data_IF_623227278632
#
_entry.id   IF_623227278632
#
_cell.length_a   1.000
_cell.length_b   1.000
_cell.length_c   1.000
_cell.angle_alpha   90.00
_cell.angle_beta   90.00
_cell.angle_gamma   90.00
#
_symmetry.space_group_name_H-M   'P 1'
#
loop_
_entity.id
_entity.type
_entity.pdbx_description
1 polymer ?
#
# COMPACT_ATOMS: atom_id res chain seq x y z
N UNK A 1 -18.82 -5.70 4.72
CA UNK A 1 -18.17 -6.20 3.95
C UNK A 1 -16.45 -6.37 3.19
N UNK A 2 -15.54 -6.46 4.36
CA UNK A 2 -13.69 -6.03 3.28
C UNK A 2 -13.24 -7.21 2.57
N UNK A 3 -13.05 -6.85 1.57
CA UNK A 3 -12.12 -7.86 0.86
C UNK A 3 -10.30 -6.82 0.63
N UNK A 4 -9.43 -8.01 1.51
CA UNK A 4 -8.18 -7.44 1.71
C UNK A 4 -7.21 -8.32 0.93
N UNK A 5 -6.33 -7.59 0.15
CA UNK A 5 -5.27 -8.13 -1.03
C UNK A 5 -3.97 -8.27 -0.46
N UNK A 6 -3.00 -9.57 -0.22
CA UNK A 6 -2.15 -9.07 0.25
C UNK A 6 -1.18 -9.74 -0.76
N UNK A 7 -0.12 -8.87 -1.07
CA UNK A 7 1.06 -9.07 -1.80
C UNK A 7 1.99 -8.91 -1.30
N UNK A 8 2.93 -9.56 -2.04
CA UNK A 8 4.42 -8.87 -1.13
C UNK A 8 5.57 -10.23 -1.83
N UNK A 9 7.16 -9.94 -2.04
CA UNK A 9 7.88 -10.60 -2.25
C UNK A 9 7.97 -11.60 -1.65
N UNK A 10 9.18 -12.67 -2.08
CA UNK A 10 9.42 -14.02 -1.29
C UNK A 10 10.02 -13.63 -0.21
N UNK A 11 9.81 -13.95 1.00
CA UNK A 11 10.18 -13.80 2.59
C UNK A 11 9.79 -12.03 2.77
N UNK A 12 8.86 -11.36 2.50
CA UNK A 12 8.71 -10.33 3.12
C UNK A 12 7.78 -10.41 4.03
N UNK A 13 7.20 -11.47 4.66
CA UNK A 13 6.75 -11.64 5.70
C UNK A 13 4.84 -12.11 5.40
N UNK A 14 4.44 -12.29 4.28
CA UNK A 14 3.21 -12.58 3.83
C UNK A 14 2.59 -13.73 4.46
N UNK A 15 3.17 -14.66 5.30
CA UNK A 15 2.86 -15.49 5.94
C UNK A 15 2.22 -15.02 7.43
N UNK A 16 2.78 -14.31 7.51
CA UNK A 16 2.68 -13.29 9.32
C UNK A 16 2.12 -13.13 9.28
N UNK A 17 1.87 -11.99 7.74
CA UNK A 17 0.17 -11.47 7.77
C UNK A 17 -0.86 -12.06 7.51
N UNK A 18 -0.46 -13.33 6.88
CA UNK A 18 -2.01 -14.03 6.84
C UNK A 18 -2.04 -14.83 8.28
N UNK A 19 -1.49 -15.21 9.20
CA UNK A 19 -1.75 -15.40 10.27
C UNK A 19 -2.43 -14.49 10.90
N UNK A 20 -1.87 -13.10 11.03
CA UNK A 20 -2.40 -12.40 11.76
C UNK A 20 -3.63 -11.85 11.75
N UNK A 21 -4.05 -12.41 10.36
CA UNK A 21 -5.53 -12.20 10.21
C UNK A 21 -6.51 -13.20 10.07
N UNK A 22 -6.19 -13.70 10.02
CA UNK A 22 -6.80 -15.43 10.40
C UNK A 22 -7.10 -15.06 11.97
N UNK A 23 -5.77 -14.88 12.35
CA UNK A 23 -6.59 -14.29 14.39
C UNK A 23 -7.76 -13.14 14.84
N UNK A 24 -7.59 -12.48 13.52
CA UNK A 24 -8.61 -11.48 13.49
C UNK A 24 -9.59 -12.10 13.34
N UNK A 25 -9.71 -12.50 12.78
CA UNK A 25 -11.01 -13.50 12.12
C UNK A 25 -11.68 -13.44 10.65
N UNK A 26 -10.34 -13.37 10.07
CA UNK A 26 -11.22 -13.09 8.63
C UNK A 26 -10.59 -14.30 7.72
N UNK A 27 -11.40 -14.72 6.79
CA UNK A 27 -11.45 -15.93 6.13
C UNK A 27 -10.38 -15.93 5.18
N UNK A 28 -8.87 -16.46 5.87
CA UNK A 28 -7.51 -16.10 4.68
C UNK A 28 -7.17 -17.44 3.79
N UNK A 29 -6.99 -17.05 2.63
CA UNK A 29 -6.59 -17.71 1.29
C UNK A 29 -5.24 -17.69 0.86
N UNK A 30 -4.72 -18.77 0.85
CA UNK A 30 -3.17 -18.45 -0.05
C UNK A 30 -3.10 -19.16 -1.71
N UNK A 31 -2.49 -18.60 -2.24
CA UNK A 31 -2.33 -19.28 -3.16
C UNK A 31 -3.40 -19.89 -4.43
N UNK A 32 -4.03 -19.38 -4.38
CA UNK A 32 -5.39 -18.69 -5.22
C UNK A 32 -4.88 -18.43 -6.60
N UNK A 33 -5.20 -19.24 -7.69
CA UNK A 33 -5.28 -18.61 -9.03
C UNK A 33 -6.22 -17.42 -9.22
N UNK A 34 -5.65 -16.23 -9.74
CA UNK A 34 -6.04 -15.17 -10.14
C UNK A 34 -7.48 -15.12 -10.96
N UNK A 35 -8.10 -16.17 -11.59
CA UNK A 35 -9.10 -16.00 -12.28
C UNK A 35 -10.24 -16.11 -11.63
N UNK A 36 -10.10 -16.97 -10.36
CA UNK A 36 -11.49 -17.66 -9.30
C UNK A 36 -11.00 -16.84 -8.25
N UNK A 37 -10.61 -15.35 -8.20
CA UNK A 37 -10.60 -14.60 -7.36
C UNK A 37 -12.19 -14.07 -7.18
N UNK A 38 -12.47 -13.41 -8.48
CA UNK A 38 -14.02 -13.22 -8.63
C UNK A 38 -14.84 -13.89 -8.29
N UNK A 39 -15.05 -15.25 -8.27
CA UNK A 39 -16.06 -16.19 -8.24
C UNK A 39 -16.12 -16.32 -6.50
N UNK A 40 -14.42 -16.36 -6.10
CA UNK A 40 -14.50 -16.35 -4.37
C UNK A 40 -15.20 -15.33 -3.76
N UNK A 41 -14.90 -13.96 -4.61
CA UNK A 41 -15.04 -13.10 -3.77
C UNK A 41 -17.17 -12.95 -3.66
N UNK A 42 -17.59 -13.89 -4.83
CA UNK A 42 -18.93 -13.38 -5.42
C UNK A 42 -19.51 -14.50 -3.86
N UNK A 43 -18.92 -15.54 -3.80
CA UNK A 43 -19.78 -16.81 -2.57
C UNK A 43 -19.59 -15.63 -1.22
N UNK A 44 -18.44 -15.22 -1.13
CA UNK A 44 -18.35 -14.71 0.40
C UNK A 44 -19.09 -13.25 0.55
N UNK A 45 -19.39 -12.96 -0.77
CA UNK A 45 -20.48 -11.47 -0.62
C UNK A 45 -21.83 -12.25 0.17
N UNK A 46 -22.21 -13.07 -0.32
CA UNK A 46 -23.28 -13.68 -0.21
C UNK A 46 -23.32 -14.08 0.95
N UNK A 47 -22.19 -14.89 1.89
CA UNK A 47 -22.47 -15.21 3.49
C UNK A 47 -22.09 -14.03 4.50
N UNK A 48 -21.97 -12.44 3.60
CA UNK A 48 -21.46 -11.48 4.21
C UNK A 48 -19.99 -11.52 5.18
N UNK A 49 -18.77 -12.67 4.73
CA UNK A 49 -17.75 -12.22 5.36
C UNK A 49 -16.44 -12.14 4.76
N UNK A 50 -15.79 -11.29 5.67
CA UNK A 50 -14.56 -10.60 5.41
C UNK A 50 -13.58 -11.40 4.89
N UNK A 51 -12.69 -11.47 3.63
CA UNK A 51 -11.85 -12.26 3.22
C UNK A 51 -10.66 -11.41 2.93
N UNK A 52 -9.32 -12.05 3.32
CA UNK A 52 -8.09 -11.91 2.85
C UNK A 52 -7.39 -13.16 1.70
N UNK A 53 -6.90 -12.45 0.68
CA UNK A 53 -6.68 -13.36 -0.68
C UNK A 53 -5.18 -12.78 -0.71
N UNK A 54 -3.92 -13.75 -0.49
CA UNK A 54 -2.83 -13.82 -0.83
C UNK A 54 -2.54 -14.16 -2.00
N UNK A 55 -1.83 -12.95 -2.68
CA UNK A 55 -1.08 -13.38 -4.22
C UNK A 55 0.01 -13.32 -3.54
N UNK A 56 0.38 -14.13 -4.56
CA UNK A 56 2.39 -14.76 -4.86
C UNK A 56 2.83 -14.77 -6.25
N UNK A 57 3.99 -14.56 -6.33
CA UNK A 57 4.25 -14.56 -7.99
C UNK A 57 3.96 -16.06 -8.64
N UNK A 58 4.05 -17.26 -8.34
CA UNK A 58 3.87 -18.03 -8.59
C UNK A 58 1.68 -18.23 -9.22
N UNK A 59 1.11 -17.08 -9.03
CA UNK A 59 -0.45 -17.26 -9.36
C UNK A 59 -0.28 -16.17 -10.29
N UNK A 60 0.32 -15.29 -10.58
CA UNK A 60 0.68 -13.86 -11.53
C UNK A 60 0.70 -14.74 -12.71
N UNK A 61 -0.30 -14.25 -13.47
CA UNK A 61 -0.17 -14.74 -14.89
C UNK A 61 0.95 -13.77 -15.70
N UNK A 62 1.40 -14.59 -16.59
CA UNK A 62 2.44 -14.09 -17.61
C UNK A 62 1.63 -12.41 -18.56
N UNK A 63 0.14 -12.40 -18.19
CA UNK A 63 -0.07 -11.27 -18.71
C UNK A 63 -0.16 -10.06 -18.40
N UNK A 64 0.63 -8.44 -18.73
CA UNK A 64 0.67 -7.78 -17.69
C UNK A 64 -0.57 -7.00 -17.38
N UNK A 65 -1.96 -7.14 -17.88
CA UNK A 65 -3.29 -6.93 -17.71
C UNK A 65 -3.99 -7.35 -16.58
N UNK A 66 -3.83 -8.47 -16.41
CA UNK A 66 -4.50 -9.56 -15.72
C UNK A 66 -4.95 -8.78 -14.21
N UNK A 67 -3.88 -8.39 -13.77
CA UNK A 67 -4.03 -7.10 -12.29
C UNK A 67 -4.63 -6.40 -12.25
N UNK A 68 -4.92 -5.38 -13.53
CA UNK A 68 -5.75 -4.02 -13.71
C UNK A 68 -7.08 -4.55 -13.97
N UNK A 69 -7.28 -5.56 -14.80
CA UNK A 69 -8.39 -6.02 -14.98
C UNK A 69 -9.11 -6.83 -14.07
N UNK A 70 -8.80 -7.53 -12.78
CA UNK A 70 -9.05 -8.17 -11.59
C UNK A 70 -9.57 -7.08 -10.78
N UNK A 71 -8.94 -5.89 -10.53
CA UNK A 71 -8.60 -4.63 -9.94
C UNK A 71 -9.97 -3.90 -10.25
N UNK A 72 -10.06 -4.04 -11.42
CA UNK A 72 -11.80 -3.34 -12.23
C UNK A 72 -12.75 -3.60 -11.63
N UNK A 73 -12.68 -5.16 -11.65
CA UNK A 73 -14.12 -6.15 -11.12
C UNK A 73 -14.22 -6.44 -9.46
N UNK A 74 -12.81 -6.10 -9.02
CA UNK A 74 -13.14 -5.57 -7.66
C UNK A 74 -13.33 -4.36 -7.22
N UNK A 75 -13.11 -2.95 -7.66
CA UNK A 75 -13.70 -1.95 -7.77
C UNK A 75 -14.95 -1.93 -6.76
N UNK A 76 -16.16 -2.40 -6.90
CA UNK A 76 -17.61 -2.28 -6.68
C UNK A 76 -17.04 -2.89 -5.02
N UNK A 77 -16.38 -3.66 -4.17
CA UNK A 77 -16.30 -4.39 -3.24
C UNK A 77 -15.26 -3.36 -1.84
N UNK A 78 -14.67 -2.24 -2.47
CA UNK A 78 -13.93 -1.39 -1.88
C UNK A 78 -12.33 -2.21 -1.54
N UNK A 79 -11.75 -3.22 -2.31
CA UNK A 79 -11.07 -3.80 -2.00
C UNK A 79 -9.47 -3.33 -1.59
N UNK A 80 -9.33 -3.35 -0.96
CA UNK A 80 -7.40 -2.80 -0.59
C UNK A 80 -6.69 -3.71 -0.98
N UNK A 81 -5.42 -3.42 -1.19
CA UNK A 81 -4.59 -3.78 -2.05
C UNK A 81 -3.19 -3.33 -1.29
N UNK A 82 -2.46 -4.58 -0.36
CA UNK A 82 -1.74 -4.51 0.82
C UNK A 82 -0.46 -4.70 -0.15
N UNK A 83 0.30 -4.39 -0.43
CA UNK A 83 1.63 -4.71 -0.40
C UNK A 83 3.41 -4.86 0.40
N UNK A 84 3.57 -5.74 0.83
CA UNK A 84 4.54 -5.84 1.91
C UNK A 84 6.15 -6.43 1.06
N UNK A 85 7.15 -5.42 1.31
CA UNK A 85 8.08 -5.13 0.81
C UNK A 85 9.37 -4.84 1.87
N UNK A 86 10.51 -5.55 1.38
CA UNK A 86 11.48 -5.70 1.97
C UNK A 86 12.81 -5.35 1.52
N UNK A 87 14.04 -5.00 2.07
CA UNK A 87 15.20 -4.80 1.68
C UNK A 87 15.57 -5.81 1.26
N UNK A 88 16.57 -5.74 -0.18
CA UNK A 88 17.00 -6.82 -1.02
C UNK A 88 18.12 -7.91 0.05
N UNK A 89 18.92 -7.46 0.74
CA UNK A 89 19.76 -8.06 2.07
C UNK A 89 18.98 -8.52 2.96
N UNK A 90 17.75 -7.58 3.54
CA UNK A 90 17.38 -8.55 4.37
C UNK A 90 16.24 -9.78 3.99
N UNK A 91 16.05 -9.99 2.47
CA UNK A 91 15.10 -10.75 1.93
C UNK A 91 16.26 -11.92 2.10
N UNK A 92 17.38 -11.79 1.56
CA UNK A 92 18.33 -12.74 1.31
C UNK A 92 18.90 -13.54 2.32
N UNK A 93 19.36 -12.70 3.49
CA UNK A 93 19.17 -13.27 5.24
C UNK A 93 18.17 -14.34 5.48
N UNK A 94 16.80 -13.63 5.28
CA UNK A 94 15.54 -14.08 5.64
C UNK A 94 15.53 -15.61 5.03
N UNK A 95 16.18 -15.90 3.39
CA UNK A 95 15.80 -16.80 2.91
C UNK A 95 16.71 -18.19 3.86
N UNK A 96 18.01 -17.22 3.95
CA UNK A 96 19.26 -18.04 3.86
C UNK A 96 18.78 -19.29 5.46
N UNK A 97 18.09 -18.54 6.37
CA UNK A 97 18.03 -18.58 7.58
C UNK A 97 16.49 -19.72 7.28
N UNK A 98 15.79 -19.79 6.72
CA UNK A 98 15.02 -20.64 6.12
C UNK A 98 14.87 -21.61 5.67
N UNK A 99 16.00 -21.90 5.33
CA UNK A 99 16.20 -23.16 4.21
C UNK A 99 15.48 -23.54 3.14
N UNK A 100 14.67 -22.82 2.94
CA UNK A 100 13.23 -22.84 2.08
C UNK A 100 13.85 -22.45 0.34
N UNK A 101 13.80 -23.33 -0.65
CA UNK A 101 13.96 -23.36 -1.89
C UNK A 101 13.26 -22.35 -2.37
N UNK A 102 13.67 -21.29 -3.45
CA UNK A 102 13.18 -20.39 -4.35
C UNK A 102 12.37 -21.20 -5.19
N UNK A 103 11.27 -20.65 -5.46
CA UNK A 103 10.44 -21.37 -6.52
C UNK A 103 11.26 -20.62 -7.98
N UNK A 104 11.54 -19.52 -8.27
CA UNK A 104 12.21 -19.39 -9.59
C UNK A 104 13.37 -20.05 -9.25
N UNK A 105 14.12 -20.07 -8.24
CA UNK A 105 15.67 -20.87 -8.73
C UNK A 105 15.66 -22.09 -9.66
N UNK A 106 14.58 -22.99 -9.61
CA UNK A 106 14.41 -24.11 -10.28
C UNK A 106 13.98 -24.14 -11.89
N UNK A 107 13.85 -23.09 -12.47
CA UNK A 107 13.58 -22.65 -13.63
C UNK A 107 14.50 -22.40 -14.23
N UNK A 108 15.73 -21.66 -13.85
CA UNK A 108 16.70 -20.41 -14.50
C UNK A 108 18.03 -21.08 -14.34
N UNK A 109 18.25 -21.49 -13.19
CA UNK A 109 19.66 -21.75 -12.84
C UNK A 109 20.27 -20.45 -12.21
N UNK A 110 19.19 -19.14 -11.55
CA UNK A 110 19.58 -18.09 -11.82
C UNK A 110 20.09 -17.84 -10.27
N UNK A 111 20.86 -17.21 -9.31
CA UNK A 111 21.60 -17.23 -8.45
C UNK A 111 20.10 -15.95 -7.73
N UNK A 112 20.43 -16.32 -6.10
CA UNK A 112 19.06 -15.47 -5.54
C UNK A 112 18.69 -14.12 -5.53
N UNK A 113 19.96 -13.84 -6.19
CA UNK A 113 19.85 -12.25 -6.64
C UNK A 113 18.98 -11.87 -7.68
N UNK A 114 19.09 -12.68 -8.36
CA UNK A 114 18.85 -12.70 -9.97
C UNK A 114 17.82 -12.81 -9.66
N UNK A 115 16.98 -14.23 -8.95
CA UNK A 115 15.16 -14.39 -8.68
C UNK A 115 14.52 -13.49 -8.20
N UNK A 116 15.22 -12.69 -7.33
CA UNK A 116 14.60 -11.50 -6.48
C UNK A 116 14.24 -10.33 -7.29
N UNK A 117 15.05 -9.69 -8.10
CA UNK A 117 15.22 -8.57 -9.11
C UNK A 117 14.05 -9.20 -10.63
N UNK A 118 13.80 -10.56 -11.20
CA UNK A 118 13.09 -10.89 -11.53
C UNK A 118 11.47 -10.09 -10.93
N UNK A 119 11.32 -10.91 -9.69
CA UNK A 119 10.53 -11.13 -8.90
C UNK A 119 9.97 -9.65 -8.81
N UNK A 120 10.55 -8.53 -8.54
CA UNK A 120 10.53 -7.42 -8.70
C UNK A 120 9.66 -6.86 -9.35
N UNK A 121 10.34 -7.04 -10.84
CA UNK A 121 9.77 -6.90 -12.30
C UNK A 121 8.11 -7.22 -12.57
N UNK A 122 8.38 -8.49 -11.91
CA UNK A 122 6.75 -8.99 -12.61
C UNK A 122 5.66 -8.40 -11.29
N UNK A 123 6.09 -8.63 -10.13
CA UNK A 123 5.40 -7.42 -8.84
C UNK A 123 5.07 -5.89 -9.44
N UNK A 124 5.85 -5.41 -9.90
CA UNK A 124 6.05 -3.65 -10.28
C UNK A 124 4.39 -3.52 -10.69
N UNK A 125 3.41 -4.02 -11.51
CA UNK A 125 2.06 -3.67 -11.34
C UNK A 125 1.40 -3.78 -10.04
N UNK A 126 1.60 -4.79 -9.09
CA UNK A 126 0.83 -4.57 -7.82
C UNK A 126 1.34 -3.58 -7.15
N UNK A 127 2.65 -3.11 -7.41
CA UNK A 127 3.17 -2.07 -6.14
C UNK A 127 2.30 -1.22 -6.99
N UNK A 128 2.40 -0.65 -8.25
CA UNK A 128 2.09 0.43 -8.94
C UNK A 128 0.24 0.66 -8.07
N UNK A 129 -0.54 -0.11 -8.28
CA UNK A 129 -1.79 0.09 -7.63
C UNK A 129 -1.74 0.03 -6.17
N UNK A 130 -0.78 -0.47 -5.55
CA UNK A 130 -1.57 -0.65 -4.01
C UNK A 130 -1.80 0.28 -3.35
N UNK A 131 -2.91 0.20 -2.25
CA UNK A 131 -3.60 1.25 -1.55
C UNK A 131 -2.45 1.38 -0.23
N UNK A 132 -1.56 0.56 0.35
CA UNK A 132 -0.79 0.75 1.06
C UNK A 132 0.88 -0.31 0.72
N UNK A 133 2.05 0.39 0.83
CA UNK A 133 3.62 -0.49 1.16
C UNK A 133 4.01 -0.46 2.25
N UNK A 134 4.16 -1.31 2.88
CA UNK A 134 4.26 -1.79 4.09
C UNK A 134 5.81 -2.71 3.81
N UNK A 135 7.05 -1.61 4.30
CA UNK A 135 8.44 -2.21 4.19
C UNK A 135 8.78 -2.27 6.05
N UNK A 136 8.87 -4.09 5.82
CA UNK A 136 9.33 -5.35 6.53
C UNK A 136 10.54 -4.93 6.76
N UNK A 137 11.58 -4.53 6.37
CA UNK A 137 12.86 -4.63 6.52
C UNK A 137 13.80 -4.61 8.20
N UNK A 138 12.48 -3.35 8.75
CA UNK A 138 13.28 -3.33 10.34
C UNK A 138 11.64 -3.89 11.22
N UNK A 139 10.99 -4.62 10.63
CA UNK A 139 9.75 -5.03 12.00
C UNK A 139 10.18 -6.18 12.24
N UNK A 140 9.94 -6.79 13.23
CA UNK A 140 9.82 -7.73 14.34
C UNK A 140 7.92 -8.44 13.09
N UNK A 141 7.97 -9.76 13.53
CA UNK A 141 6.50 -10.50 13.26
C UNK A 141 5.90 -9.78 13.77
N UNK A 142 5.63 -9.33 15.19
CA UNK A 142 4.50 -9.18 16.10
C UNK A 142 4.21 -7.55 15.48
N UNK A 143 5.05 -6.76 15.51
CA UNK A 143 5.15 -5.20 15.19
C UNK A 143 4.51 -5.26 13.76
N UNK A 144 4.49 -6.40 12.73
CA UNK A 144 3.61 -6.54 11.69
C UNK A 144 2.60 -6.78 11.26
N UNK A 145 2.82 -8.07 12.83
CA UNK A 145 0.99 -7.88 12.98
C UNK A 145 -0.17 -6.83 13.37
N UNK A 146 0.68 -6.08 13.93
CA UNK A 146 0.31 -4.75 14.99
C UNK A 146 -0.81 -3.81 13.82
N UNK A 147 0.71 -3.44 13.07
CA UNK A 147 0.48 -2.59 11.90
C UNK A 147 -0.21 -3.08 10.44
N UNK A 148 -0.61 -4.25 10.96
CA UNK A 148 -1.68 -4.61 9.59
C UNK A 148 -2.74 -4.68 10.31
N UNK A 149 -3.40 -4.92 11.68
CA UNK A 149 -4.56 -4.39 12.42
C UNK A 149 -4.78 -3.16 12.39
N UNK A 150 -3.68 -2.44 12.62
CA UNK A 150 -4.27 -1.04 12.68
C UNK A 150 -4.67 -0.37 11.39
N UNK A 151 -4.03 -0.89 10.31
CA UNK A 151 -4.74 -0.06 8.82
C UNK A 151 -5.51 -1.03 8.43
N UNK A 152 -6.15 -2.27 8.99
CA UNK A 152 -7.42 -2.71 8.93
C UNK A 152 -8.54 -2.06 9.71
N UNK A 153 -8.27 -2.11 10.64
CA UNK A 153 -9.14 -1.75 12.15
C UNK A 153 -10.16 -0.03 11.38
N UNK A 154 -8.90 0.38 10.61
CA UNK A 154 -9.12 1.92 10.49
C UNK A 154 -9.03 2.65 11.32
N UNK A 155 -8.06 3.53 11.01
CA UNK A 155 -8.30 5.11 11.51
C UNK A 155 -9.71 5.37 11.47
N UNK A 156 -10.36 5.61 12.52
CA UNK A 156 -11.72 6.49 12.47
C UNK A 156 -11.32 7.68 11.69
N UNK A 157 -11.86 8.14 10.30
CA UNK A 157 -11.63 9.00 9.50
C UNK A 157 -10.80 10.25 10.23
N UNK A 158 -9.58 10.42 10.57
CA UNK A 158 -9.18 11.41 10.73
C UNK A 158 -8.28 11.77 9.34
N UNK A 159 -9.42 12.08 8.22
CA UNK A 159 -9.02 12.69 7.10
C UNK A 159 -7.81 13.79 7.93
N UNK A 160 -6.44 13.85 6.96
CA UNK A 160 -5.41 14.55 7.68
C UNK A 160 -5.88 16.15 7.07
N UNK A 161 -6.38 16.84 7.94
CA UNK A 161 -7.05 18.04 7.30
C UNK A 161 -5.82 19.40 7.47
N UNK A 162 -5.33 19.84 6.72
CA UNK A 162 -4.02 20.73 6.68
C UNK A 162 -5.07 22.23 6.33
N UNK A 163 -4.84 23.00 6.80
CA UNK A 163 -4.71 24.36 7.23
C UNK A 163 -4.08 25.15 6.76
N UNK A 164 -4.24 25.72 5.86
CA UNK A 164 -2.97 27.32 5.65
C UNK A 164 -3.27 28.29 6.03
N UNK A 165 -2.88 29.16 7.01
CA UNK A 165 -3.29 30.31 7.29
C UNK A 165 -2.39 31.25 7.29
N UNK A 166 -2.32 32.63 6.38
CA UNK A 166 -1.42 33.79 6.99
C UNK A 166 -1.90 34.68 7.89
N UNK A 167 -0.92 35.09 8.85
CA UNK A 167 -0.93 35.98 9.44
C UNK A 167 -0.24 37.13 9.66
N UNK A 168 -0.41 38.32 10.21
CA UNK A 168 0.34 39.39 9.96
C UNK A 168 0.72 39.34 11.83
N UNK A 169 2.34 39.40 12.20
CA UNK A 169 3.00 39.63 13.44
C UNK A 169 2.60 40.26 14.53
N UNK A 170 1.92 41.59 13.99
CA UNK A 170 1.41 42.64 14.70
C UNK A 170 0.54 42.76 15.39
N UNK A 171 -0.56 41.99 15.16
CA UNK A 171 -1.77 41.25 15.69
C UNK A 171 -1.92 39.90 16.69
N UNK A 172 -0.50 39.37 16.77
CA UNK A 172 -0.11 38.23 17.80
C UNK A 172 -0.26 36.81 16.81
N UNK A 173 0.36 35.89 17.28
CA UNK A 173 0.02 34.83 16.65
C UNK A 173 -1.36 33.72 17.22
N UNK A 174 -1.39 33.37 16.28
CA UNK A 174 -3.29 32.73 16.12
C UNK A 174 -3.06 31.54 17.12
N UNK A 175 -4.10 31.52 17.99
CA UNK A 175 -4.20 30.49 18.69
C UNK A 175 -4.44 28.75 18.73
N UNK A 176 -4.20 28.50 17.79
CA UNK A 176 -4.01 27.29 16.89
C UNK A 176 -2.98 26.21 17.05
N UNK A 177 -2.46 25.42 17.30
CA UNK A 177 -1.09 24.98 16.72
C UNK A 177 -0.68 25.07 15.48
N UNK A 178 0.07 25.81 14.92
CA UNK A 178 0.53 25.52 13.43
C UNK A 178 1.85 24.54 13.34
N UNK A 179 1.34 23.54 12.86
CA UNK A 179 2.49 22.52 12.58
C UNK A 179 3.48 22.71 11.54
N UNK A 180 2.80 23.41 10.99
CA UNK A 180 3.87 23.64 9.39
C UNK A 180 3.72 25.46 9.10
N UNK A 181 5.02 26.36 9.35
CA UNK A 181 4.85 27.56 8.60
C UNK A 181 5.33 27.86 8.11
N UNK A 182 5.46 27.95 7.04
CA UNK A 182 6.17 28.32 5.81
C UNK A 182 5.97 29.87 5.17
N UNK A 183 7.24 30.06 5.78
CA UNK A 183 7.53 31.74 5.45
C UNK A 183 8.02 31.91 3.92
N UNK A 184 7.08 32.57 3.04
CA UNK A 184 7.20 33.04 1.56
C UNK A 184 7.24 34.66 1.91
N UNK A 185 8.70 35.13 2.31
CA UNK A 185 8.79 36.59 2.15
C UNK A 185 9.90 36.67 0.56
N UNK A 186 8.55 37.05 -0.04
CA UNK A 186 8.99 38.10 -1.38
C UNK A 186 8.77 39.58 -0.82
N UNK A 187 10.34 40.26 -1.06
CA UNK A 187 10.38 41.20 -1.52
C UNK A 187 9.88 42.13 -2.62
N UNK A 188 8.80 42.34 -3.33
CA UNK A 188 8.56 43.30 -4.29
C UNK A 188 8.54 44.47 -3.70
N UNK A 189 9.12 46.00 -4.65
CA UNK A 189 9.00 47.25 -4.09
C UNK A 189 7.92 47.73 -4.78
N UNK A 190 6.70 47.33 -4.86
CA UNK A 190 5.52 48.24 -5.64
C UNK A 190 4.42 47.63 -4.36
N UNK A 191 3.69 48.49 -3.67
CA UNK A 191 2.34 48.47 -2.98
C UNK A 191 1.86 46.99 -2.41
N UNK A 192 1.16 47.51 -1.21
CA UNK A 192 0.70 46.38 -0.33
C UNK A 192 -0.81 46.23 -1.18
N UNK A 193 -0.95 45.28 -1.79
CA UNK A 193 -2.19 44.53 -2.19
C UNK A 193 -2.14 43.17 -1.45
N UNK A 194 -3.85 42.86 -1.28
CA UNK A 194 -3.41 41.46 -0.77
C UNK A 194 -3.98 40.87 -1.74
N UNK A 195 -3.02 39.11 -1.71
CA UNK A 195 -3.52 38.13 -2.85
C UNK A 195 -5.13 37.51 -3.03
N UNK A 196 -5.58 38.13 -1.84
CA UNK A 196 -7.21 37.73 -2.04
C UNK A 196 -8.00 38.67 -3.49
N UNK A 197 -7.15 39.38 -3.86
CA UNK A 197 -7.97 40.93 -4.57
C UNK A 197 -7.58 40.45 -5.94
N UNK A 198 -6.69 39.87 -6.49
CA UNK A 198 -6.04 39.46 -7.39
C UNK A 198 -7.16 38.45 -8.63
N UNK A 199 -7.96 39.01 -9.32
CA UNK A 199 -8.90 38.33 -10.31
C UNK A 199 -8.41 37.47 -10.54
N UNK A 200 -9.15 36.14 -10.65
CA UNK A 200 -9.35 35.14 -11.61
C UNK A 200 -10.13 35.96 -12.84
N UNK A 201 -8.88 35.83 -13.52
CA UNK A 201 -8.81 36.61 -14.84
C UNK A 201 -7.28 35.95 -16.02
N UNK A 202 -7.26 34.33 -15.70
CA UNK A 202 -6.74 33.91 -17.10
C UNK A 202 -7.39 33.39 -17.80
N UNK A 203 -8.20 33.16 -18.74
CA UNK A 203 -8.83 32.23 -19.84
C UNK A 203 -7.78 32.87 -21.15
N UNK A 204 -7.45 31.98 -21.78
CA UNK A 204 -6.39 31.89 -22.92
C UNK A 204 -5.09 31.84 -23.35
N UNK A 205 -4.50 30.75 -23.90
CA UNK A 205 -5.13 29.70 -24.72
C UNK A 205 -4.70 28.21 -24.54
#
# INVERSE_FOLDING_TARGET
MELIIISGRSGSGKSVALRALEDAGYYCVDNIPLPLIPTLTYYLTQENRSAVISLDIRNLPNTPNAIEELLTQLEPLNAKLIFLDCERNTLIRRYSDSRRIHPLSTQDDLSLEGALDLEQKLLEPLVQNANYIIDTSHLSSHELAENLRQILQGSTEKELKIIFQSFGFKYGLPAIPITFLMFAFYRTHIGIRSFANDRLRATGD
#
